data_IF_404683103954
#
_entry.id   IF_404683103954
#
_cell.length_a   1.000
_cell.length_b   1.000
_cell.length_c   1.000
_cell.angle_alpha   90.00
_cell.angle_beta   90.00
_cell.angle_gamma   90.00
#
_symmetry.space_group_name_H-M   'P 1'
#
loop_
_entity.id
_entity.type
_entity.pdbx_description
1 polymer ?
#
# COMPACT_ATOMS: atom_id res chain seq x y z
N UNK A 1 -6.10 -6.15 7.06
CA UNK A 1 -6.00 -6.87 6.19
C UNK A 1 -4.66 -5.95 5.20
N UNK A 2 -4.04 -6.35 4.51
CA UNK A 2 -2.94 -5.94 3.49
C UNK A 2 -3.07 -6.63 2.43
N UNK A 3 -3.73 -7.07 1.71
CA UNK A 3 -4.06 -8.17 0.80
C UNK A 3 -4.05 -7.28 -0.62
N UNK A 4 -4.08 -7.75 -1.82
CA UNK A 4 -4.72 -7.28 -2.93
C UNK A 4 -6.17 -7.96 -3.06
N UNK A 5 -6.94 -6.83 -3.88
CA UNK A 5 -8.08 -7.34 -4.50
C UNK A 5 -8.30 -7.08 -5.98
N UNK A 6 -8.54 -8.20 -7.06
CA UNK A 6 -8.55 -7.96 -8.40
C UNK A 6 -10.00 -7.81 -8.37
N UNK A 7 -10.97 -7.24 -9.06
CA UNK A 7 -12.21 -6.58 -9.03
C UNK A 7 -12.48 -7.32 -10.96
N UNK A 8 -13.26 -8.00 -11.73
CA UNK A 8 -13.30 -8.05 -12.39
C UNK A 8 -14.96 -7.58 -13.17
N UNK A 9 -15.08 -6.76 -14.00
CA UNK A 9 -15.99 -6.26 -14.51
C UNK A 9 -16.40 -6.54 -16.32
N UNK A 10 -17.97 -6.64 -16.10
CA UNK A 10 -18.14 -6.67 -17.79
C UNK A 10 -19.36 -6.28 -17.82
N UNK A 11 -19.38 -5.28 -19.35
CA UNK A 11 -20.54 -4.85 -19.63
C UNK A 11 -20.55 -5.28 -21.42
N UNK A 12 -22.10 -5.48 -21.71
CA UNK A 12 -22.48 -5.28 -22.66
C UNK A 12 -23.99 -5.28 -23.03
N UNK A 13 -24.17 -5.45 -24.14
CA UNK A 13 -25.36 -5.40 -24.72
C UNK A 13 -26.54 -6.95 -24.85
N UNK A 14 -25.72 -7.80 -24.74
CA UNK A 14 -26.49 -8.99 -24.65
C UNK A 14 -26.53 -9.19 -22.93
N UNK A 15 -27.04 -10.19 -22.17
CA UNK A 15 -27.03 -10.81 -21.06
C UNK A 15 -25.71 -11.49 -21.27
N UNK A 16 -25.19 -11.47 -19.69
CA UNK A 16 -24.13 -11.81 -19.22
C UNK A 16 -24.53 -13.23 -18.59
N UNK A 17 -24.38 -14.49 -18.85
CA UNK A 17 -24.26 -16.10 -18.09
C UNK A 17 -23.57 -16.35 -17.52
N UNK A 18 -22.06 -15.98 -17.75
CA UNK A 18 -21.26 -16.68 -17.22
C UNK A 18 -20.87 -15.84 -16.39
N UNK A 19 -19.84 -15.90 -15.08
CA UNK A 19 -19.09 -15.83 -13.67
C UNK A 19 -17.29 -15.93 -14.16
N UNK A 20 -16.98 -16.33 -15.06
CA UNK A 20 -15.30 -16.46 -15.67
C UNK A 20 -14.69 -15.31 -15.49
N UNK A 21 -13.34 -15.27 -15.10
CA UNK A 21 -12.27 -14.45 -14.81
C UNK A 21 -12.22 -13.56 -16.37
N UNK A 22 -12.10 -12.38 -16.58
CA UNK A 22 -11.49 -11.64 -16.98
C UNK A 22 -9.61 -11.98 -17.86
N UNK A 23 -9.18 -12.27 -18.94
CA UNK A 23 -8.24 -12.62 -19.34
C UNK A 23 -7.42 -11.63 -20.41
N UNK A 24 -8.69 -10.97 -20.96
CA UNK A 24 -8.60 -10.00 -21.95
C UNK A 24 -9.10 -9.00 -21.66
N UNK A 25 -8.76 -7.48 -21.43
CA UNK A 25 -9.37 -6.22 -20.79
C UNK A 25 -8.86 -5.94 -21.69
N UNK A 26 -9.96 -4.30 -21.81
CA UNK A 26 -10.19 -2.99 -22.46
C UNK A 26 -9.55 -2.42 -21.35
N UNK A 27 -9.45 -2.19 -20.35
CA UNK A 27 -9.41 -1.42 -18.87
C UNK A 27 -9.12 -1.98 -18.03
N UNK A 28 -7.73 -1.50 -17.39
CA UNK A 28 -7.39 -2.10 -16.18
C UNK A 28 -6.70 -0.74 -15.37
N UNK A 29 -7.37 -0.30 -14.18
CA UNK A 29 -7.00 0.88 -12.92
C UNK A 29 -6.61 -0.55 -12.40
N UNK A 30 -5.33 0.54 -11.59
CA UNK A 30 -4.47 0.35 -10.34
C UNK A 30 -4.57 1.57 -9.47
N UNK A 31 -5.12 0.95 -8.47
CA UNK A 31 -5.96 2.35 -7.58
C UNK A 31 -4.40 2.21 -6.61
N UNK A 32 -3.54 1.51 -6.21
CA UNK A 32 -2.60 1.56 -5.58
C UNK A 32 -1.16 2.00 -5.90
N UNK A 33 -0.49 2.98 -6.08
CA UNK A 33 0.79 2.56 -7.02
C UNK A 33 1.96 1.52 -6.28
N UNK A 34 2.28 1.04 -4.95
CA UNK A 34 2.70 0.37 -4.74
C UNK A 34 2.82 -0.86 -5.15
N UNK A 35 1.11 -1.33 -5.99
CA UNK A 35 0.99 -2.43 -6.99
C UNK A 35 1.82 -2.66 -8.18
N UNK A 36 1.91 -1.71 -8.45
CA UNK A 36 2.90 -1.94 -9.79
C UNK A 36 4.12 -2.20 -10.02
N UNK A 37 4.94 -1.93 -8.54
CA UNK A 37 6.19 -3.31 -8.29
C UNK A 37 5.82 -4.35 -8.22
N UNK A 38 4.90 -4.92 -7.59
CA UNK A 38 4.70 -6.24 -7.32
C UNK A 38 3.82 -7.09 -7.78
N UNK A 39 3.27 -7.03 -8.48
CA UNK A 39 2.32 -7.52 -10.17
C UNK A 39 2.58 -7.14 -10.87
N UNK A 40 2.31 -8.44 -12.46
CA UNK A 40 2.24 -7.69 -13.18
C UNK A 40 0.34 -7.21 -13.75
N UNK A 41 0.41 -5.92 -13.51
CA UNK A 41 -0.97 -4.93 -13.84
C UNK A 41 -1.47 -5.30 -15.23
N UNK A 42 -0.62 -5.20 -16.40
CA UNK A 42 -1.15 -4.98 -17.71
C UNK A 42 -0.88 -5.98 -18.22
N UNK A 43 -0.42 -7.01 -17.81
CA UNK A 43 -0.61 -8.22 -18.63
C UNK A 43 -2.20 -8.96 -19.13
N UNK A 44 -2.96 -8.57 -19.43
CA UNK A 44 -4.45 -9.06 -18.98
C UNK A 44 -5.09 -7.70 -20.28
N UNK A 45 -4.51 -6.81 -20.70
CA UNK A 45 -4.94 -5.53 -21.38
C UNK A 45 -4.44 -6.15 -22.79
N UNK A 46 -5.52 -6.13 -24.00
CA UNK A 46 -5.57 -6.60 -25.11
C UNK A 46 -4.99 -5.29 -25.76
N UNK A 47 -4.04 -5.49 -26.70
CA UNK A 47 -3.94 -4.52 -27.46
C UNK A 47 -4.06 -2.76 -27.72
N UNK A 48 -4.01 -2.08 -27.41
CA UNK A 48 -4.70 -0.99 -27.67
C UNK A 48 -5.81 -0.09 -26.34
N UNK A 49 -5.73 -1.24 -25.48
CA UNK A 49 -6.30 -0.92 -24.51
C UNK A 49 -5.69 -0.10 -23.75
N UNK A 50 -6.48 0.27 -22.26
CA UNK A 50 -6.39 1.48 -21.71
C UNK A 50 -5.72 1.15 -20.15
N UNK A 51 -4.78 1.81 -19.22
CA UNK A 51 -4.00 1.43 -18.28
C UNK A 51 -4.58 3.15 -17.37
N UNK A 52 -5.20 3.01 -16.38
CA UNK A 52 -4.92 4.42 -15.66
C UNK A 52 -4.44 3.66 -14.00
N UNK A 53 -3.22 4.54 -13.86
CA UNK A 53 -2.42 4.41 -12.62
C UNK A 53 -3.30 5.49 -11.42
N UNK A 54 -3.21 5.32 -10.61
CA UNK A 54 -3.63 6.39 -9.30
C UNK A 54 -2.64 6.52 -8.87
N UNK A 55 -1.51 7.73 -8.98
CA UNK A 55 -0.12 8.30 -8.66
C UNK A 55 -0.19 9.92 -8.33
N UNK A 56 0.67 10.38 -7.50
CA UNK A 56 0.73 11.68 -7.30
C UNK A 56 2.75 11.92 -8.62
N UNK A 57 2.92 10.42 -9.20
CA UNK A 57 4.21 10.92 -9.76
C UNK A 57 4.35 11.82 -10.96
N UNK A 58 5.18 12.90 -11.18
CA UNK A 58 5.44 13.29 -12.29
C UNK A 58 6.43 12.05 -13.24
N UNK A 59 6.69 12.53 -14.42
CA UNK A 59 7.43 11.65 -15.97
C UNK A 59 8.53 10.94 -15.53
N UNK A 60 9.77 11.52 -14.29
CA UNK A 60 10.81 11.48 -13.80
C UNK A 60 10.20 10.07 -13.04
N UNK A 61 9.45 10.44 -11.99
CA UNK A 61 9.38 9.23 -11.05
C UNK A 61 8.65 7.71 -11.76
N UNK A 62 7.70 8.32 -12.75
CA UNK A 62 7.31 7.39 -13.58
C UNK A 62 8.07 5.94 -14.05
N UNK A 63 9.38 7.39 -14.44
CA UNK A 63 10.73 6.14 -15.22
C UNK A 63 11.24 5.26 -14.44
N UNK A 64 11.49 6.00 -13.04
CA UNK A 64 12.03 5.63 -12.11
C UNK A 64 11.28 4.17 -11.41
N UNK A 65 9.87 4.03 -11.28
CA UNK A 65 9.16 3.39 -10.27
C UNK A 65 8.42 2.27 -11.10
N UNK A 66 7.92 2.38 -12.49
CA UNK A 66 7.57 1.62 -13.68
C UNK A 66 8.46 0.72 -13.57
N UNK A 67 8.40 -0.58 -13.47
CA UNK A 67 9.51 -1.73 -13.51
C UNK A 67 9.32 -1.93 -15.15
N UNK A 68 10.30 -2.56 -15.73
CA UNK A 68 11.08 -2.28 -16.74
C UNK A 68 9.78 -3.57 -17.97
N UNK A 69 9.87 -4.55 -17.41
CA UNK A 69 8.44 -5.69 -17.94
C UNK A 69 6.98 -4.58 -18.22
N UNK A 70 6.67 -3.92 -17.16
CA UNK A 70 5.65 -3.22 -17.40
C UNK A 70 5.98 -2.35 -18.39
N UNK A 71 6.83 -1.48 -18.80
CA UNK A 71 6.85 -0.11 -19.11
C UNK A 71 7.35 -1.11 -20.57
N UNK A 72 8.21 -1.73 -21.19
CA UNK A 72 7.81 -2.82 -22.49
C UNK A 72 6.32 -3.47 -23.11
N UNK A 73 5.68 -3.78 -22.07
CA UNK A 73 4.17 -4.34 -22.33
C UNK A 73 3.78 -3.09 -22.81
N UNK A 74 3.30 -2.23 -21.88
CA UNK A 74 2.76 -0.44 -22.60
C UNK A 74 3.27 -0.56 -24.15
N UNK A 75 4.45 -0.28 -24.09
CA UNK A 75 4.59 0.02 -25.21
C UNK A 75 4.48 -0.80 -26.49
N UNK A 76 5.20 -2.10 -26.70
CA UNK A 76 4.83 -3.43 -27.19
C UNK A 76 2.85 -3.11 -27.80
N UNK A 77 2.42 -3.67 -26.80
CA UNK A 77 0.99 -3.72 -26.92
C UNK A 77 0.79 -2.16 -27.07
N UNK A 78 0.73 -0.85 -27.22
CA UNK A 78 0.49 0.20 -27.68
C UNK A 78 -0.80 0.75 -26.61
N UNK A 79 -0.29 0.40 -25.46
CA UNK A 79 -1.71 0.74 -24.50
C UNK A 79 -2.04 2.31 -24.14
N UNK A 80 -3.27 2.15 -24.14
CA UNK A 80 -2.91 4.09 -23.69
C UNK A 80 -2.77 4.06 -22.15
N UNK A 81 -1.99 4.99 -21.92
CA UNK A 81 -1.51 4.65 -20.01
C UNK A 81 -1.58 6.28 -20.13
N UNK A 82 -2.32 6.31 -18.60
CA UNK A 82 -2.84 7.48 -17.98
C UNK A 82 -2.66 7.48 -16.18
N UNK A 83 -2.65 8.41 -15.51
CA UNK A 83 -2.47 8.81 -14.39
C UNK A 83 -3.30 9.26 -13.83
N UNK A 84 -3.78 9.78 -12.66
CA UNK A 84 -4.32 11.05 -11.92
C UNK A 84 -4.35 10.39 -10.83
N UNK A 85 -4.04 11.52 -10.02
CA UNK A 85 -4.02 12.00 -7.79
C UNK A 85 -5.49 11.84 -7.42
N UNK A 86 -5.97 10.59 -7.09
CA UNK A 86 -7.27 10.91 -6.67
C UNK A 86 -7.09 11.15 -5.12
N UNK A 87 -5.61 11.51 -4.79
CA UNK A 87 -5.25 11.71 -3.13
C UNK A 87 -5.41 13.21 -3.16
N UNK A 88 -5.18 14.14 -3.87
CA UNK A 88 -4.94 15.43 -4.45
C UNK A 88 -6.22 15.99 -4.76
N UNK A 89 -6.64 15.43 -5.06
CA UNK A 89 -8.18 15.83 -5.52
C UNK A 89 -8.94 15.29 -4.43
N UNK A 90 -8.81 14.36 -3.45
CA UNK A 90 -9.86 13.92 -2.52
C UNK A 90 -9.52 14.77 -1.61
N UNK A 91 -8.33 15.67 -1.23
CA UNK A 91 -8.12 16.83 -0.36
C UNK A 91 -9.00 18.03 -0.81
N UNK A 92 -8.79 18.21 -1.91
CA UNK A 92 -9.12 19.41 -2.73
C UNK A 92 -10.78 19.85 -2.48
N UNK A 93 -11.37 18.71 -3.24
CA UNK A 93 -12.63 18.81 -2.88
C UNK A 93 -13.21 18.58 -1.38
N UNK A 94 -12.51 18.47 -0.59
CA UNK A 94 -12.91 18.07 0.94
C UNK A 94 -13.45 16.81 1.32
N UNK A 95 -13.15 15.50 0.14
CA UNK A 95 -13.72 14.20 0.37
C UNK A 95 -12.33 13.45 1.43
N UNK A 96 -11.31 14.38 1.54
CA UNK A 96 -10.20 13.83 2.51
C UNK A 96 -9.24 12.59 1.13
N UNK A 97 -8.07 12.28 1.86
CA UNK A 97 -7.23 11.64 1.24
C UNK A 97 -7.32 10.04 0.64
N UNK A 98 -8.16 9.78 1.20
CA UNK A 98 -8.85 8.01 1.59
C UNK A 98 -9.82 7.95 0.40
N UNK A 99 -11.24 8.86 0.52
CA UNK A 99 -12.03 8.87 -0.18
C UNK A 99 -11.84 8.78 -1.86
N UNK A 100 -11.50 8.36 -2.32
CA UNK A 100 -10.55 8.12 -3.88
C UNK A 100 -11.82 7.65 -4.47
N UNK A 101 -12.80 6.76 -4.23
CA UNK A 101 -13.52 5.73 -5.05
C UNK A 101 -14.19 6.37 -6.09
N UNK A 102 -15.24 7.22 -5.89
CA UNK A 102 -15.67 8.20 -6.94
C UNK A 102 -15.23 8.88 -7.71
N UNK A 103 -13.91 9.62 -7.47
CA UNK A 103 -12.97 10.43 -8.39
C UNK A 103 -12.75 9.43 -9.36
N UNK A 104 -12.06 8.00 -8.58
CA UNK A 104 -11.58 6.53 -9.72
C UNK A 104 -12.72 6.23 -10.69
N UNK A 105 -13.98 5.76 -9.92
CA UNK A 105 -15.09 5.57 -10.66
C UNK A 105 -15.62 6.88 -12.21
N UNK A 106 -15.12 8.33 -11.94
CA UNK A 106 -15.43 8.90 -12.61
C UNK A 106 -14.60 8.87 -14.01
N UNK A 107 -13.57 9.05 -13.39
CA UNK A 107 -12.23 8.79 -14.73
C UNK A 107 -12.42 7.37 -15.64
N UNK A 108 -12.89 6.57 -14.79
CA UNK A 108 -13.07 4.76 -15.26
C UNK A 108 -14.30 5.48 -16.42
N UNK A 109 -15.36 5.96 -15.97
CA UNK A 109 -16.97 5.69 -17.06
C UNK A 109 -15.90 7.01 -18.23
N UNK A 110 -15.50 7.75 -18.01
CA UNK A 110 -14.61 8.53 -19.08
C UNK A 110 -13.84 8.26 -20.08
N UNK A 111 -12.65 7.38 -19.46
CA UNK A 111 -11.64 6.71 -20.60
C UNK A 111 -12.53 5.42 -21.14
N UNK A 112 -13.46 4.72 -20.54
CA UNK A 112 -14.10 3.45 -21.11
C UNK A 112 -14.71 3.85 -22.30
N UNK A 113 -15.68 5.33 -21.99
CA UNK A 113 -16.62 5.36 -23.20
C UNK A 113 -17.79 4.32 -23.31
N UNK A 114 -18.29 3.35 -22.29
CA UNK A 114 -18.92 2.89 -22.21
C UNK A 114 -20.25 3.50 -22.14
N UNK A 115 -21.13 4.54 -22.10
CA UNK A 115 -21.81 5.36 -21.58
C UNK A 115 -20.90 6.62 -21.97
N UNK A 116 -22.13 7.43 -23.01
CA UNK A 116 -21.65 9.35 -23.11
C UNK A 116 -21.00 10.16 -21.51
N UNK A 117 -19.72 10.33 -21.48
CA UNK A 117 -19.49 11.23 -20.54
C UNK A 117 -20.67 11.89 -19.69
N UNK A 118 -21.44 12.74 -20.26
CA UNK A 118 -22.20 13.50 -19.77
C UNK A 118 -23.43 12.56 -18.65
N UNK A 119 -24.05 11.55 -19.23
CA UNK A 119 -24.45 10.62 -18.97
C UNK A 119 -24.11 10.08 -17.51
N UNK A 120 -23.01 9.52 -17.77
CA UNK A 120 -22.14 8.84 -16.63
C UNK A 120 -22.32 10.15 -15.53
N UNK A 121 -21.83 11.31 -15.95
CA UNK A 121 -21.25 11.83 -14.73
C UNK A 121 -23.06 12.36 -14.12
N UNK A 122 -24.19 12.67 -15.23
CA UNK A 122 -25.18 12.90 -14.47
C UNK A 122 -25.70 12.14 -13.13
N UNK A 123 -25.85 10.46 -13.73
CA UNK A 123 -25.71 9.39 -13.11
C UNK A 123 -25.43 9.36 -11.51
N UNK A 124 -24.05 9.23 -11.53
CA UNK A 124 -22.88 9.80 -10.74
C UNK A 124 -23.53 10.46 -9.82
N UNK A 125 -23.51 11.80 -9.76
CA UNK A 125 -23.76 13.14 -9.26
C UNK A 125 -25.71 12.13 -8.52
N UNK A 126 -26.54 11.99 -9.75
CA UNK A 126 -27.89 11.82 -8.68
C UNK A 126 -27.80 10.06 -7.58
N UNK A 127 -26.81 9.50 -8.06
CA UNK A 127 -26.39 8.15 -7.04
C UNK A 127 -25.35 8.79 -5.87
N UNK A 128 -24.61 9.84 -5.72
CA UNK A 128 -24.36 10.56 -4.59
C UNK A 128 -25.26 10.92 -3.71
N UNK A 129 -26.09 11.98 -4.22
CA UNK A 129 -27.33 12.48 -4.00
C UNK A 129 -28.34 11.51 -3.37
N UNK A 130 -29.08 10.40 -4.02
CA UNK A 130 -29.39 9.55 -3.29
C UNK A 130 -28.60 8.67 -2.10
N UNK A 131 -27.36 8.68 -1.96
CA UNK A 131 -27.14 8.03 -1.19
C UNK A 131 -26.10 9.14 0.14
N UNK A 132 -25.80 10.04 -0.27
CA UNK A 132 -25.68 11.03 0.91
C UNK A 132 -26.18 12.46 1.31
N UNK A 133 -27.48 12.30 0.50
CA UNK A 133 -28.41 13.23 0.91
C UNK A 133 -28.94 14.00 2.34
N UNK A 134 -29.31 12.29 2.80
CA UNK A 134 -29.37 12.55 4.42
C UNK A 134 -28.59 12.66 5.39
N UNK A 135 -27.14 13.09 4.47
CA UNK A 135 -26.18 13.68 5.89
C UNK A 135 -25.66 15.39 5.66
N UNK A 136 -26.49 15.31 4.27
CA UNK A 136 -26.67 17.17 4.41
C UNK A 136 -26.01 17.44 3.13
N UNK A 137 -26.47 18.61 2.38
CA UNK A 137 -25.66 19.34 0.98
C UNK A 137 -24.68 19.36 1.16
N UNK A 138 -23.91 19.75 2.17
CA UNK A 138 -21.87 20.23 1.93
C UNK A 138 -21.74 18.63 1.28
N UNK A 139 -22.20 17.44 2.28
CA UNK A 139 -21.76 16.43 1.75
C UNK A 139 -21.73 15.90 0.28
N UNK A 140 -23.02 16.09 -0.02
CA UNK A 140 -23.79 16.14 -1.72
C UNK A 140 -22.67 16.76 -2.71
N UNK A 141 -22.55 18.15 -2.34
CA UNK A 141 -21.44 18.99 -3.16
C UNK A 141 -20.41 18.85 -2.82
N UNK A 142 -19.62 17.99 -2.28
CA UNK A 142 -18.02 17.68 -2.23
C UNK A 142 -17.91 16.67 -2.61
N UNK A 143 -19.09 15.76 -2.95
CA UNK A 143 -19.38 14.23 -3.75
C UNK A 143 -19.45 14.80 -5.38
N UNK A 144 -20.31 15.88 -5.61
CA UNK A 144 -20.45 16.35 -7.06
C UNK A 144 -18.98 16.63 -7.31
N UNK A 145 -18.18 17.54 -6.75
CA UNK A 145 -17.03 18.18 -7.02
C UNK A 145 -15.63 17.15 -7.43
N UNK A 146 -16.16 15.98 -6.63
CA UNK A 146 -14.98 15.07 -6.75
C UNK A 146 -15.14 14.33 -8.18
N UNK A 147 -16.08 13.96 -8.24
CA UNK A 147 -17.01 13.47 -10.02
C UNK A 147 -16.45 14.40 -10.57
N UNK A 148 -16.79 15.52 -10.71
CA UNK A 148 -16.19 16.62 -12.04
C UNK A 148 -14.97 16.25 -11.79
N UNK A 149 -13.94 16.52 -10.77
CA UNK A 149 -12.90 16.57 -11.22
C UNK A 149 -12.08 14.80 -11.50
N UNK A 150 -12.38 14.13 -10.94
CA UNK A 150 -12.26 12.71 -11.68
C UNK A 150 -12.11 12.53 -12.75
N UNK A 151 -13.06 13.18 -13.65
CA UNK A 151 -13.33 13.40 -14.84
C UNK A 151 -12.22 13.97 -15.60
N UNK A 152 -11.61 15.13 -14.94
CA UNK A 152 -11.42 16.43 -15.43
C UNK A 152 -9.86 16.28 -15.24
N UNK A 153 -9.32 15.85 -14.07
CA UNK A 153 -7.97 15.68 -13.85
C UNK A 153 -7.12 14.88 -14.55
N UNK A 154 -7.29 13.81 -15.44
CA UNK A 154 -6.90 12.58 -15.83
C UNK A 154 -5.57 13.22 -16.92
N UNK A 155 -4.68 12.47 -16.82
CA UNK A 155 -3.17 13.34 -17.28
C UNK A 155 -2.83 11.89 -18.26
N UNK A 156 -2.74 12.10 -19.76
CA UNK A 156 -2.16 11.10 -20.68
C UNK A 156 -1.15 11.22 -20.69
N UNK A 157 -0.15 9.56 -20.18
CA UNK A 157 1.23 9.87 -20.73
C UNK A 157 1.89 9.31 -21.87
N UNK A 158 2.51 10.76 -22.28
CA UNK A 158 3.43 10.04 -23.70
C UNK A 158 4.02 8.83 -23.27
N UNK A 159 3.76 7.65 -24.15
CA UNK A 159 4.72 6.92 -23.76
C UNK A 159 6.12 6.77 -24.41
N UNK A 160 7.50 7.23 -23.47
CA UNK A 160 8.69 7.33 -24.08
C UNK A 160 8.95 6.19 -25.19
N UNK A 161 9.86 6.19 -26.39
CA UNK A 161 10.36 4.97 -27.36
C UNK A 161 11.13 4.34 -26.58
N UNK A 162 11.75 4.86 -25.92
CA UNK A 162 13.09 4.21 -24.71
C UNK A 162 12.25 2.97 -24.04
N UNK A 163 11.37 2.95 -24.18
CA UNK A 163 10.63 1.69 -23.08
C UNK A 163 10.52 0.47 -23.59
N UNK A 164 10.84 0.53 -25.29
CA UNK A 164 10.84 -0.96 -25.92
C UNK A 164 12.15 -1.37 -25.58
N UNK A 165 12.97 -0.62 -24.82
CA UNK A 165 14.73 -1.41 -24.82
C UNK A 165 14.77 -1.72 -23.46
N UNK A 166 13.58 -1.36 -22.73
CA UNK A 166 13.37 -1.62 -21.59
C UNK A 166 13.53 -2.91 -21.14
N UNK A 167 14.81 -3.40 -20.16
CA UNK A 167 15.14 -5.08 -19.83
C UNK A 167 13.78 -5.87 -19.16
N UNK A 168 13.69 -6.75 -18.58
CA UNK A 168 12.58 -7.59 -18.07
C UNK A 168 12.64 -7.49 -16.60
N UNK A 169 12.99 -6.34 -16.11
CA UNK A 169 13.67 -6.41 -14.85
C UNK A 169 12.25 -5.52 -13.91
N UNK A 170 12.18 -5.65 -12.79
CA UNK A 170 11.72 -5.08 -11.91
C UNK A 170 10.51 -5.96 -11.05
N UNK A 171 9.93 -6.81 -11.33
CA UNK A 171 9.00 -7.97 -11.05
C UNK A 171 9.49 -9.26 -10.32
N UNK A 172 10.75 -9.23 -10.28
CA UNK A 172 11.83 -10.35 -9.67
C UNK A 172 11.42 -10.59 -8.32
N UNK A 173 11.38 -11.50 -7.51
CA UNK A 173 11.65 -11.71 -6.01
C UNK A 173 12.68 -12.14 -5.53
N UNK A 174 12.71 -11.36 -4.65
CA UNK A 174 13.91 -11.79 -3.91
C UNK A 174 14.25 -13.24 -3.01
N UNK A 175 14.93 -14.10 -2.91
CA UNK A 175 14.79 -15.32 -2.36
C UNK A 175 15.34 -15.45 -0.99
N UNK A 176 14.39 -15.52 0.05
CA UNK A 176 14.26 -15.78 1.32
C UNK A 176 15.47 -17.10 1.92
N UNK A 177 16.60 -16.31 2.40
CA UNK A 177 17.58 -17.38 2.82
C UNK A 177 17.81 -17.34 4.69
N UNK A 178 17.36 -16.48 4.99
CA UNK A 178 17.56 -16.23 6.60
C UNK A 178 15.94 -16.78 7.04
N UNK A 179 15.98 -17.88 7.86
CA UNK A 179 15.19 -17.92 9.04
C UNK A 179 14.89 -19.77 9.09
N UNK A 180 13.88 -20.11 9.38
CA UNK A 180 13.75 -21.41 9.89
C UNK A 180 13.65 -22.48 8.54
N UNK A 181 14.07 -23.42 7.99
CA UNK A 181 14.47 -24.18 6.38
C UNK A 181 12.62 -24.38 6.15
N UNK A 182 11.96 -24.90 6.80
CA UNK A 182 10.59 -25.41 6.68
C UNK A 182 10.20 -24.13 6.62
N UNK A 183 10.05 -22.93 6.33
CA UNK A 183 9.57 -21.39 6.68
C UNK A 183 10.58 -21.16 5.21
N UNK A 184 11.17 -20.59 5.33
CA UNK A 184 12.30 -20.24 3.80
C UNK A 184 11.32 -20.87 2.93
N UNK A 185 11.62 -22.24 2.47
CA UNK A 185 10.87 -23.23 1.78
C UNK A 185 9.79 -22.61 1.46
N UNK A 186 8.81 -22.78 2.44
CA UNK A 186 7.26 -23.07 1.97
C UNK A 186 7.08 -21.05 1.17
N UNK A 187 7.88 -20.35 2.17
CA UNK A 187 7.80 -18.80 1.29
C UNK A 187 8.12 -19.02 0.12
N UNK A 188 9.47 -19.09 -0.52
CA UNK A 188 10.28 -19.49 -1.63
C UNK A 188 9.31 -20.55 -2.36
N UNK A 189 8.72 -21.51 -2.52
CA UNK A 189 8.46 -22.47 -3.64
C UNK A 189 6.71 -22.30 -3.37
N UNK A 190 6.24 -21.25 -2.12
CA UNK A 190 4.63 -21.27 -2.29
C UNK A 190 4.07 -19.87 -2.16
N UNK A 191 4.48 -19.46 -1.29
CA UNK A 191 3.94 -18.20 -0.69
C UNK A 191 4.52 -17.07 -1.46
N UNK A 192 5.10 -17.01 -1.72
CA UNK A 192 5.90 -16.24 -3.04
C UNK A 192 5.08 -15.59 -4.16
N UNK A 193 5.14 -17.01 -4.67
CA UNK A 193 4.18 -17.30 -5.67
C UNK A 193 2.41 -16.92 -6.06
N UNK A 194 1.88 -17.56 -4.44
CA UNK A 194 0.30 -16.89 -4.45
C UNK A 194 0.12 -15.92 -4.11
N UNK A 195 1.06 -15.01 -3.28
CA UNK A 195 0.93 -13.77 -2.82
C UNK A 195 0.47 -13.09 -3.94
N UNK A 196 1.58 -13.09 -5.17
CA UNK A 196 2.10 -12.32 -6.34
C UNK A 196 0.55 -12.97 -7.60
N UNK A 197 -0.16 -13.22 -6.93
CA UNK A 197 -1.61 -14.12 -8.17
C UNK A 197 -0.83 -15.29 -8.84
N UNK A 198 0.18 -15.58 -8.94
CA UNK A 198 0.79 -16.66 -9.88
C UNK A 198 0.66 -18.52 -9.11
N UNK A 199 -0.10 -18.14 -8.15
CA UNK A 199 -0.54 -19.92 -7.76
C UNK A 199 -0.85 -20.99 -8.22
N UNK A 200 -1.60 -20.46 -8.83
CA UNK A 200 -2.33 -21.32 -10.64
C UNK A 200 -0.87 -21.88 -11.30
N UNK A 201 0.12 -21.23 -11.44
CA UNK A 201 1.35 -21.93 -12.02
C UNK A 201 1.81 -23.02 -11.59
N UNK A 202 1.87 -23.05 -10.20
CA UNK A 202 2.83 -24.00 -9.02
C UNK A 202 2.12 -25.35 -9.65
N UNK A 203 2.88 -26.14 -9.74
CA UNK A 203 2.67 -27.95 -9.57
C UNK A 203 1.74 -28.06 -8.78
N UNK A 204 0.70 -29.07 -9.01
CA UNK A 204 0.34 -29.90 -8.12
C UNK A 204 0.87 -30.60 -6.59
N UNK A 205 2.52 -31.01 -7.50
CA UNK A 205 3.38 -31.79 -6.70
C UNK A 205 3.79 -30.46 -5.39
N UNK A 206 3.65 -29.44 -5.88
CA UNK A 206 4.76 -28.20 -4.82
C UNK A 206 4.01 -28.34 -3.59
N UNK A 207 2.11 -29.14 -3.40
CA UNK A 207 1.44 -29.10 -1.84
C UNK A 207 1.96 -30.64 -0.97
N UNK A 208 2.72 -30.88 -1.66
CA UNK A 208 2.85 -32.79 -1.27
C UNK A 208 3.28 -32.56 0.25
N UNK A 209 4.26 -31.60 0.78
CA UNK A 209 4.43 -31.41 2.10
C UNK A 209 3.30 -31.00 2.85
N UNK A 210 2.33 -30.39 2.26
CA UNK A 210 1.01 -29.62 2.96
C UNK A 210 -0.38 -29.96 2.61
N UNK A 211 -0.43 -31.20 1.92
CA UNK A 211 -1.83 -32.23 1.60
C UNK A 211 -2.68 -31.65 3.23
N UNK A 212 -2.73 -31.82 4.42
CA UNK A 212 -3.20 -32.08 5.14
C UNK A 212 -4.23 -30.21 5.53
N UNK A 213 -3.46 -28.75 4.60
CA UNK A 213 -3.81 -27.78 4.38
C UNK A 213 -2.85 -26.81 5.84
N UNK A 214 -2.09 -27.69 6.38
CA UNK A 214 -1.37 -27.22 7.66
C UNK A 214 -0.19 -26.28 7.04
N UNK A 215 0.48 -25.24 7.50
CA UNK A 215 1.41 -24.09 6.78
C UNK A 215 2.12 -23.68 7.96
N UNK A 216 3.93 -23.45 7.63
CA UNK A 216 4.99 -23.08 8.94
C UNK A 216 4.83 -22.02 9.22
N UNK A 217 4.49 -21.78 11.05
CA UNK A 217 4.51 -20.64 11.68
C UNK A 217 5.18 -19.77 11.07
N UNK A 218 4.87 -18.33 11.36
CA UNK A 218 5.91 -16.79 11.16
C UNK A 218 6.25 -16.68 9.65
N UNK A 219 5.28 -17.23 8.62
CA UNK A 219 5.36 -16.86 7.68
C UNK A 219 5.05 -15.30 7.37
N UNK A 220 4.11 -14.80 8.32
CA UNK A 220 4.07 -13.60 7.72
C UNK A 220 5.51 -12.65 7.99
N UNK A 221 6.11 -12.53 8.49
CA UNK A 221 7.64 -11.90 8.81
C UNK A 221 8.32 -11.47 6.93
N UNK A 222 7.78 -12.86 6.22
CA UNK A 222 8.40 -12.09 4.91
C UNK A 222 7.25 -11.61 4.05
N UNK A 223 5.88 -11.18 3.91
CA UNK A 223 5.15 -10.20 3.19
C UNK A 223 5.79 -9.53 3.02
N UNK A 224 6.48 -8.53 3.96
CA UNK A 224 6.51 -7.17 3.14
C UNK A 224 5.78 -6.33 2.39
N UNK A 225 4.58 -5.91 2.36
CA UNK A 225 4.08 -5.99 1.38
C UNK A 225 4.32 -4.35 0.85
N UNK A 226 4.53 -3.60 1.70
CA UNK A 226 4.77 -1.85 1.35
C UNK A 226 3.87 -1.45 0.79
N UNK A 227 1.91 -1.65 1.17
CA UNK A 227 0.91 -0.79 0.44
C UNK A 227 0.46 0.48 0.62
N UNK A 228 1.25 0.86 1.78
CA UNK A 228 0.63 2.21 2.52
C UNK A 228 0.99 3.34 1.83
N UNK A 229 0.30 4.13 1.33
CA UNK A 229 0.83 5.60 0.70
C UNK A 229 1.66 6.47 1.76
N UNK A 230 0.85 6.40 2.90
CA UNK A 230 1.71 7.22 3.68
C UNK A 230 1.73 6.53 5.02
N UNK A 231 2.63 6.67 6.10
CA UNK A 231 3.24 5.75 7.16
C UNK A 231 3.65 6.75 8.46
N UNK A 232 3.65 6.24 9.86
CA UNK A 232 3.74 7.09 11.13
C UNK A 232 5.21 7.07 10.61
N UNK A 233 5.55 8.81 10.95
CA UNK A 233 7.21 9.31 11.22
C UNK A 233 6.83 9.74 12.97
N UNK A 234 8.40 9.06 13.26
CA UNK A 234 8.33 9.57 14.88
C UNK A 234 9.58 10.75 15.25
N UNK A 235 8.51 11.73 15.71
CA UNK A 235 9.26 12.96 16.78
C UNK A 235 9.40 12.37 18.13
N UNK A 236 10.63 12.15 18.33
CA UNK A 236 11.03 12.18 20.31
C UNK A 236 10.51 13.02 20.65
N UNK A 237 10.90 14.53 20.35
CA UNK A 237 10.74 15.47 21.42
C UNK A 237 9.26 15.67 22.11
N UNK A 238 8.29 15.25 21.06
CA UNK A 238 6.50 15.40 21.27
C UNK A 238 6.56 13.97 22.03
N UNK A 239 7.30 13.42 22.23
CA UNK A 239 6.72 11.45 22.59
C UNK A 239 6.86 11.38 23.98
N UNK A 240 5.39 11.07 24.78
CA UNK A 240 5.20 10.82 26.41
C UNK A 240 5.64 9.31 26.47
N UNK A 241 6.01 8.28 25.96
CA UNK A 241 6.34 7.37 26.22
C UNK A 241 4.81 6.30 26.31
N UNK A 242 3.90 6.93 26.32
CA UNK A 242 2.54 6.08 26.73
C UNK A 242 2.41 4.59 26.31
N UNK A 243 3.11 4.30 24.77
CA UNK A 243 2.76 3.11 24.27
C UNK A 243 0.78 3.01 23.19
N UNK A 244 0.40 4.03 23.19
CA UNK A 244 -1.06 3.52 22.70
C UNK A 244 -1.08 3.74 21.18
N UNK A 245 0.75 3.69 20.37
CA UNK A 245 0.49 3.92 19.24
C UNK A 245 1.00 2.51 18.89
N UNK A 246 1.36 1.89 19.59
CA UNK A 246 1.58 0.32 19.51
C UNK A 246 0.53 -0.80 19.74
N UNK A 247 -0.35 -0.77 20.59
CA UNK A 247 -1.40 -0.97 21.56
C UNK A 247 -2.82 -1.09 20.16
N UNK A 248 -2.51 0.02 19.49
CA UNK A 248 -3.54 0.19 18.60
C UNK A 248 -3.39 -0.52 17.15
N UNK A 249 -2.07 -0.75 16.74
CA UNK A 249 -1.83 -1.32 15.97
C UNK A 249 -2.36 -2.61 15.14
N UNK A 250 -3.13 -2.61 14.23
CA UNK A 250 -3.28 -3.78 13.68
C UNK A 250 -2.88 -4.69 13.08
N UNK A 251 -1.55 -4.73 13.00
CA UNK A 251 -0.49 -5.38 11.88
C UNK A 251 0.54 -5.07 12.95
N UNK A 252 0.93 -4.73 14.17
CA UNK A 252 2.37 -4.70 15.06
C UNK A 252 3.33 -4.29 14.36
N UNK A 253 3.00 -3.29 13.30
CA UNK A 253 3.77 -2.94 12.55
C UNK A 253 4.75 -1.52 13.33
N UNK A 254 3.97 -1.09 14.35
CA UNK A 254 4.73 0.30 15.13
C UNK A 254 5.25 -0.96 16.57
N UNK A 255 6.93 -0.68 16.79
CA UNK A 255 7.02 -1.26 18.51
C UNK A 255 7.59 -0.34 18.75
N UNK A 256 7.80 -0.55 20.33
CA UNK A 256 8.72 0.05 21.25
C UNK A 256 9.69 -0.50 21.42
N UNK A 257 10.53 -0.15 21.60
CA UNK A 257 12.14 -0.70 22.00
C UNK A 257 12.65 0.11 22.95
N UNK A 258 13.44 -0.96 24.29
CA UNK A 258 14.09 -0.27 24.69
C UNK A 258 16.05 -1.03 24.61
N UNK A 259 17.05 -0.15 24.57
CA UNK A 259 18.15 -0.37 23.86
C UNK A 259 19.29 0.10 24.86
N UNK A 260 20.20 -0.57 24.89
CA UNK A 260 21.30 0.10 25.44
C UNK A 260 22.05 0.93 25.27
N UNK A 261 22.75 1.73 25.51
CA UNK A 261 24.07 2.32 24.68
C UNK A 261 24.94 1.76 23.59
N UNK A 262 25.10 0.55 23.79
CA UNK A 262 26.09 0.05 22.93
C UNK A 262 25.46 -0.49 21.52
N UNK A 263 23.55 -0.71 21.48
CA UNK A 263 22.77 -1.10 20.96
C UNK A 263 22.33 -0.21 20.02
N UNK A 264 22.56 1.11 20.94
CA UNK A 264 22.08 2.33 19.69
C UNK A 264 23.47 2.85 18.82
N UNK A 265 24.58 2.87 19.11
CA UNK A 265 25.48 2.86 18.87
C UNK A 265 26.43 1.78 17.28
N UNK A 266 25.51 0.66 17.66
CA UNK A 266 25.43 -0.53 16.72
C UNK A 266 24.31 -0.31 15.57
N UNK A 267 22.88 0.32 15.70
CA UNK A 267 22.11 0.77 15.18
C UNK A 267 22.50 1.49 13.81
N UNK A 268 21.95 1.17 12.53
CA UNK A 268 22.10 2.22 11.40
C UNK A 268 21.33 3.69 11.74
N UNK A 269 22.86 4.16 10.83
CA UNK A 269 22.96 5.87 11.09
C UNK A 269 21.53 5.98 11.01
N UNK A 270 21.07 6.97 12.24
CA UNK A 270 19.89 7.84 11.92
C UNK A 270 18.61 7.40 12.91
N UNK A 271 19.27 6.61 13.30
CA UNK A 271 18.43 5.82 14.64
C UNK A 271 17.78 7.04 15.25
N UNK A 272 16.26 7.51 15.68
CA UNK A 272 16.28 8.49 16.49
C UNK A 272 15.99 7.53 18.17
N UNK A 273 16.19 8.30 18.97
CA UNK A 273 16.14 7.46 20.44
C UNK A 273 16.38 8.24 21.87
N UNK A 274 15.34 8.36 22.83
CA UNK A 274 15.29 8.98 24.02
C UNK A 274 15.86 8.26 25.10
N UNK A 275 16.22 8.84 26.21
CA UNK A 275 16.05 8.18 27.57
C UNK A 275 14.49 7.71 27.74
N UNK A 276 15.37 6.18 28.46
CA UNK A 276 13.57 5.56 29.12
C UNK A 276 13.19 6.27 29.97
N UNK A 277 11.87 6.31 30.62
CA UNK A 277 11.37 7.06 31.31
C UNK A 277 11.20 5.93 32.55
N UNK A 278 11.73 6.53 33.86
CA UNK A 278 12.19 5.53 34.95
C UNK A 278 13.47 4.38 34.86
N UNK A 279 14.06 4.39 33.92
CA UNK A 279 14.88 3.45 33.88
C UNK A 279 16.38 4.00 32.84
N UNK A 280 17.33 4.84 33.31
CA UNK A 280 18.00 5.69 32.57
C UNK A 280 19.09 4.94 32.04
N UNK A 281 19.53 3.95 31.96
CA UNK A 281 20.66 2.95 31.71
C UNK A 281 19.80 2.14 30.49
N UNK A 282 18.83 2.89 29.54
CA UNK A 282 18.29 2.58 28.84
C UNK A 282 17.86 3.43 27.53
N UNK A 283 18.01 3.62 26.17
CA UNK A 283 17.19 4.39 25.30
C UNK A 283 15.91 3.50 24.85
N UNK A 284 14.93 4.45 24.47
CA UNK A 284 13.94 4.03 23.98
C UNK A 284 13.82 5.18 22.39
N UNK A 285 13.19 3.76 21.81
CA UNK A 285 12.70 4.36 20.15
C UNK A 285 11.36 4.11 19.81
N UNK A 286 10.13 4.68 19.05
CA UNK A 286 9.17 3.94 18.38
C UNK A 286 9.39 3.89 17.22
N UNK A 287 9.58 2.42 16.67
CA UNK A 287 10.16 2.13 15.61
C UNK A 287 8.75 1.12 14.71
N UNK A 288 9.07 1.99 13.25
CA UNK A 288 8.00 1.39 12.26
C UNK A 288 8.42 0.14 11.02
N UNK A 289 7.99 -0.63 11.42
CA UNK A 289 8.14 -1.80 9.56
C UNK A 289 7.44 -0.29 9.03
N UNK A 290 8.02 -0.19 7.99
CA UNK A 290 7.49 0.69 6.92
C UNK A 290 6.41 -0.38 5.79
N UNK A 291 7.08 -1.55 5.64
CA UNK A 291 6.67 -2.75 4.51
C UNK A 291 5.26 -3.20 4.84
N UNK A 292 5.42 -3.23 6.56
CA UNK A 292 3.98 -4.07 7.20
C UNK A 292 3.05 -2.88 7.36
N UNK A 293 3.61 -2.15 7.43
CA UNK A 293 2.29 -0.89 7.43
C UNK A 293 1.44 -0.74 6.47
N UNK A 294 0.08 -0.56 6.93
CA UNK A 294 -1.42 -0.29 5.84
C UNK A 294 -1.93 0.78 5.83
N UNK A 295 -0.82 2.04 6.67
CA UNK A 295 -1.33 3.36 6.57
C UNK A 295 -2.55 3.43 7.01
N UNK A 296 -3.12 2.96 8.02
CA UNK A 296 -4.59 3.43 8.42
C UNK A 296 -4.24 4.61 9.19
N UNK A 297 -3.78 4.95 9.98
CA UNK A 297 -3.45 6.59 10.81
C UNK A 297 -3.93 6.22 12.13
N UNK A 298 -4.25 5.15 12.53
CA UNK A 298 -4.73 4.49 14.21
C UNK A 298 -3.57 4.73 15.14
N UNK A 299 -2.44 5.11 14.87
CA UNK A 299 -1.65 5.41 15.55
C UNK A 299 -1.60 6.97 16.24
N UNK A 300 -1.17 7.74 14.85
CA UNK A 300 -1.42 8.95 14.82
C UNK A 300 -2.57 9.79 15.42
N UNK A 301 -3.92 8.80 15.13
CA UNK A 301 -4.74 9.69 15.79
C UNK A 301 -4.84 9.37 17.02
N UNK A 302 -4.57 8.38 17.52
CA UNK A 302 -5.21 8.36 19.35
C UNK A 302 -3.71 9.02 19.73
N UNK A 303 -2.41 9.58 19.38
CA UNK A 303 -1.38 9.56 19.72
C UNK A 303 -1.39 10.94 20.48
N UNK A 304 -1.56 11.25 21.76
CA UNK A 304 -1.77 12.57 22.87
C UNK A 304 -0.99 13.87 22.53
N UNK A 305 0.92 13.16 21.90
CA UNK A 305 1.81 14.52 22.17
C UNK A 305 2.33 14.63 23.22
N UNK A 306 3.05 15.76 23.56
CA UNK A 306 3.13 16.85 24.34
C UNK A 306 3.09 18.17 24.38
N UNK A 307 2.03 18.71 25.07
CA UNK A 307 1.79 19.97 24.60
C UNK A 307 0.90 19.77 23.58
N UNK A 308 0.10 19.28 23.54
CA UNK A 308 -1.24 19.28 21.86
C UNK A 308 -0.17 18.76 20.62
N UNK A 309 1.01 18.87 20.68
CA UNK A 309 1.74 18.75 19.68
C UNK A 309 1.82 16.90 19.23
N UNK A 310 1.47 16.34 18.30
CA UNK A 310 1.80 14.74 17.86
C UNK A 310 3.12 14.70 17.89
N UNK A 311 3.23 13.15 18.24
CA UNK A 311 4.99 12.51 18.24
C UNK A 311 4.70 11.93 17.22
N UNK A 312 3.47 11.30 16.67
CA UNK A 312 3.44 10.55 15.20
C UNK A 312 2.38 11.53 14.07
N UNK A 313 3.38 11.37 12.99
CA UNK A 313 2.41 12.22 11.94
C UNK A 313 2.68 11.48 10.89
N UNK A 314 1.98 11.41 9.89
CA UNK A 314 1.89 10.47 8.50
C UNK A 314 2.58 11.30 7.54
N UNK A 315 3.69 11.10 7.05
CA UNK A 315 4.33 10.80 5.86
C UNK A 315 3.83 10.63 4.75
N UNK A 316 5.06 10.24 3.23
CA UNK A 316 4.93 9.58 2.42
C UNK A 316 5.80 8.76 2.60
N UNK A 317 4.67 7.39 2.13
CA UNK A 317 5.74 6.02 2.00
C UNK A 317 7.34 6.09 1.58
N UNK A 318 7.31 6.76 0.22
CA UNK A 318 8.79 7.18 -0.54
C UNK A 318 9.99 7.73 0.30
N UNK A 319 8.94 9.09 1.00
CA UNK A 319 10.31 9.65 1.95
C UNK A 319 11.12 8.66 2.85
N UNK A 320 10.07 7.74 3.18
CA UNK A 320 10.10 6.91 4.86
C UNK A 320 10.43 5.31 4.48
N UNK A 321 10.91 4.69 3.38
CA UNK A 321 10.76 3.41 3.07
C UNK A 321 12.20 2.97 3.66
N UNK A 322 12.97 4.03 3.34
CA UNK A 322 14.40 3.38 3.77
C UNK A 322 15.00 3.81 5.38
N UNK A 323 13.68 3.73 6.01
CA UNK A 323 13.80 4.12 7.73
C UNK A 323 13.61 2.66 8.10
N UNK A 324 13.03 1.29 7.11
CA UNK A 324 12.63 -0.06 7.55
C UNK A 324 14.06 -0.77 8.03
N UNK A 325 15.42 -0.50 7.65
CA UNK A 325 16.49 -0.85 8.03
C UNK A 325 16.48 -0.87 9.53
N UNK A 326 15.84 0.26 10.46
CA UNK A 326 15.68 0.16 11.82
C UNK A 326 14.93 -0.64 12.39
N UNK A 327 13.62 -0.84 11.55
CA UNK A 327 13.02 -2.41 12.33
C UNK A 327 13.96 -3.27 12.24
N UNK A 328 14.46 -3.72 11.15
CA UNK A 328 15.04 -5.03 10.55
C UNK A 328 16.16 -5.33 11.85
N UNK A 329 17.12 -3.87 12.31
CA UNK A 329 18.08 -4.13 12.92
C UNK A 329 17.21 -4.07 14.13
N UNK A 330 16.43 -3.82 15.01
CA UNK A 330 15.56 -3.57 16.25
C UNK A 330 14.85 -4.91 16.54
N UNK A 331 14.61 -5.84 15.45
CA UNK A 331 13.83 -7.18 15.64
C UNK A 331 14.91 -7.94 16.29
N UNK A 332 16.12 -7.82 15.89
CA UNK A 332 17.11 -8.97 16.25
C UNK A 332 17.32 -8.65 17.60
N UNK A 333 17.12 -7.73 17.88
CA UNK A 333 18.33 -7.89 19.40
C UNK A 333 17.28 -8.12 20.67
N UNK A 334 17.52 -8.47 21.61
CA UNK A 334 17.71 -9.36 22.77
C UNK A 334 16.58 -8.86 23.39
N UNK A 335 15.48 -9.30 23.84
CA UNK A 335 14.50 -9.48 24.76
C UNK A 335 14.92 -8.87 26.22
N UNK A 336 14.60 -7.67 26.77
CA UNK A 336 14.55 -7.18 27.83
C UNK A 336 13.60 -7.38 28.76
N UNK A 337 13.89 -8.68 29.58
CA UNK A 337 13.01 -9.47 30.63
C UNK A 337 12.87 -8.43 31.85
N UNK A 338 13.75 -7.75 32.03
CA UNK A 338 14.23 -6.78 33.15
C UNK A 338 13.52 -5.26 33.05
N UNK A 339 13.30 -5.20 31.32
CA UNK A 339 12.59 -3.68 31.61
C UNK A 339 10.96 -4.52 31.69
N UNK A 340 10.61 -5.08 31.13
CA UNK A 340 9.24 -5.58 31.16
C UNK A 340 8.77 -5.61 32.58
N UNK A 341 9.60 -6.80 33.60
CA UNK A 341 9.75 -6.93 34.76
C UNK A 341 9.45 -5.45 35.82
N UNK A 342 10.19 -4.61 35.66
CA UNK A 342 9.69 -3.82 36.07
C UNK A 342 8.15 -2.52 35.83
N UNK A 343 7.54 -3.02 34.70
CA UNK A 343 6.38 -2.03 34.64
C UNK A 343 5.43 -3.17 34.80
N UNK A 344 3.94 -2.65 35.96
CA UNK A 344 3.16 -3.15 36.16
C UNK A 344 2.28 -4.00 35.73
N UNK A 345 1.68 -5.43 35.39
CA UNK A 345 1.28 -5.93 34.24
C UNK A 345 -0.07 -4.94 33.88
N UNK A 346 -0.60 -3.86 34.76
CA UNK A 346 -1.72 -2.75 34.09
C UNK A 346 -1.52 -1.74 33.34
N UNK A 347 0.28 -1.42 33.26
CA UNK A 347 1.19 -0.88 32.16
C UNK A 347 0.77 -1.12 30.95
N UNK A 348 0.28 -0.81 29.87
CA UNK A 348 0.52 -0.63 28.42
C UNK A 348 1.41 -0.28 28.18
#
# INVERSE_FOLDING_TARGET
SGGITMSHLRFGKKPIKSTYLIHKANFVACHNPAYIRKYNMVQELVDGGTFLLNCAWSDAELEEHIPGQVKKYIHDHKINFYTIDGVKIGIATGMGPTRINTILQSAFFKLSAIIPEEQAIDLMKKAAEKTYGRKGEDVVKKNWAAIDAGAQEIVKVDVPKEWLNCEDEGLSREVVIEGRNEVTRFVNDIQTAVNAQEGNNLPVSAFLDYVDGTTPSGTAAYEKRGIAVSVPEWNSDNCIQCGFCSYVCPHSAIRLFAMTDNEVNNAPEGLSNVGLNGMPDYKFSVIVSQMDCTGCSSCANVCPGKKGEKALVMKSYDEQVEKQKYYDYAVKLPEKTEVVAKFKESTV
#
